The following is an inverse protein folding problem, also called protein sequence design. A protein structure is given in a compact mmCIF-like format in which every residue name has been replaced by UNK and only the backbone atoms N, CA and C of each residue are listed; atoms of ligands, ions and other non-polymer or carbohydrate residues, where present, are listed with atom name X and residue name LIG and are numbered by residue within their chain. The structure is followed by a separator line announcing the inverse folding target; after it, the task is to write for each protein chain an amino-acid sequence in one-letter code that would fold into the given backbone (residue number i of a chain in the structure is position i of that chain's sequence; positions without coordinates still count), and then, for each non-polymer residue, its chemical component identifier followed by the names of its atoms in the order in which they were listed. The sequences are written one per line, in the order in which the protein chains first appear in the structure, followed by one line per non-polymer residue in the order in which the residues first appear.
data_IF_729304748084
#
_entry.id   IF_729304748084
#
_cell.length_a   1.000
_cell.length_b   1.000
_cell.length_c   1.000
_cell.angle_alpha   90.00
_cell.angle_beta   90.00
_cell.angle_gamma   90.00
#
_symmetry.space_group_name_H-M   'P 1'
#
loop_
_entity.id
_entity.type
_entity.pdbx_description
1 polymer ?
#
# COMPACT_ATOMS: atom_id res chain seq x y z
N UNK A 1 1.73 -4.22 -23.58
CA UNK A 1 2.69 -4.34 -22.20
C UNK A 1 1.46 -3.08 -21.36
N UNK A 2 1.35 -4.08 -20.39
CA UNK A 2 0.29 -3.45 -19.30
C UNK A 2 1.39 -2.84 -18.34
N UNK A 3 0.68 -1.49 -18.26
CA UNK A 3 1.07 -0.40 -17.36
C UNK A 3 1.78 -1.00 -16.27
N UNK A 4 3.20 -0.71 -15.85
CA UNK A 4 3.88 -0.99 -14.56
C UNK A 4 3.71 -0.51 -13.48
N UNK A 5 3.10 0.52 -13.35
CA UNK A 5 2.09 1.46 -12.63
C UNK A 5 1.16 1.44 -11.74
N UNK A 6 0.36 0.38 -12.28
CA UNK A 6 -1.36 -0.24 -11.26
C UNK A 6 -0.77 -1.33 -10.37
N UNK A 7 0.23 -1.74 -10.56
CA UNK A 7 0.64 -3.27 -9.67
C UNK A 7 1.05 -2.65 -7.81
N UNK A 8 1.05 -1.16 -7.66
CA UNK A 8 1.33 -0.98 -5.82
C UNK A 8 -0.43 -0.82 -5.63
N UNK A 9 -1.44 0.04 -6.15
CA UNK A 9 -2.25 0.24 -5.41
C UNK A 9 -3.40 -1.10 -5.23
N UNK A 10 -3.47 -2.20 -6.46
CA UNK A 10 -4.69 -3.45 -6.26
C UNK A 10 -4.43 -3.75 -5.10
N UNK A 11 -2.62 -4.22 -5.16
CA UNK A 11 -1.90 -5.46 -4.32
C UNK A 11 -2.46 -4.85 -2.89
N UNK A 12 -1.91 -3.45 -2.73
CA UNK A 12 -2.05 -3.10 -1.16
C UNK A 12 -3.23 -2.97 -0.32
N UNK A 13 -3.99 -2.40 -1.44
CA UNK A 13 -6.07 -2.33 -1.91
C UNK A 13 -6.48 -3.61 -0.69
N UNK A 14 -5.98 -4.59 -1.67
CA UNK A 14 -6.35 -6.18 -1.61
C UNK A 14 -5.88 -6.80 -0.58
N UNK A 15 -4.70 -6.61 0.30
CA UNK A 15 -4.06 -7.11 1.55
C UNK A 15 -4.70 -6.12 2.45
N UNK A 16 -4.88 -4.61 2.64
CA UNK A 16 -5.62 -3.80 3.71
C UNK A 16 -6.53 -3.78 3.67
N UNK A 17 -7.39 -4.41 3.15
CA UNK A 17 -8.89 -5.26 2.86
C UNK A 17 -9.09 -6.81 3.98
N UNK A 18 -8.16 -7.71 3.10
CA UNK A 18 -8.00 -8.52 4.16
C UNK A 18 -7.64 -8.95 5.55
N UNK A 19 -6.39 -8.21 5.91
CA UNK A 19 -6.74 -7.14 7.22
C UNK A 19 -7.45 -6.62 8.17
N UNK A 20 -7.69 -5.90 7.63
CA UNK A 20 -8.80 -5.07 8.27
C UNK A 20 -10.42 -4.87 7.58
N UNK A 21 -11.06 -6.21 7.74
CA UNK A 21 -12.49 -6.35 7.13
C UNK A 21 -13.25 -5.86 7.38
N UNK A 22 -13.17 -5.39 8.50
CA UNK A 22 -14.29 -4.32 9.22
C UNK A 22 -14.10 -2.84 9.25
N UNK A 23 -13.02 -1.94 8.66
CA UNK A 23 -12.70 -1.20 8.77
C UNK A 23 -12.74 -0.34 7.15
N UNK A 24 -13.32 -1.27 6.52
CA UNK A 24 -13.69 -0.72 5.13
C UNK A 24 -15.50 -1.06 5.15
N UNK A 25 -16.27 -0.34 4.13
CA UNK A 25 -17.50 -0.70 3.70
C UNK A 25 -18.01 -0.07 2.34
N UNK A 26 -18.73 -0.89 1.46
CA UNK A 26 -19.04 -0.79 0.20
C UNK A 26 -20.31 0.36 0.09
N UNK A 27 -20.30 0.88 -0.36
CA UNK A 27 -21.47 2.00 -0.48
C UNK A 27 -22.00 2.23 -1.80
N UNK A 28 -23.09 1.68 -2.20
CA UNK A 28 -23.64 2.24 -3.27
C UNK A 28 -24.21 3.21 -3.58
N UNK A 29 -23.57 3.80 -4.69
CA UNK A 29 -24.52 5.20 -5.08
C UNK A 29 -24.82 5.06 -6.52
N UNK A 30 -25.97 6.10 -6.82
CA UNK A 30 -26.59 5.72 -8.46
C UNK A 30 -25.74 5.47 -9.66
N UNK A 31 -24.41 5.87 -9.50
CA UNK A 31 -23.74 5.27 -10.92
C UNK A 31 -22.30 4.34 -10.91
N UNK A 32 -22.38 4.15 -9.57
CA UNK A 32 -21.31 3.54 -8.63
C UNK A 32 -21.29 2.51 -7.61
N UNK A 33 -20.24 1.94 -7.17
CA UNK A 33 -19.86 1.33 -6.17
C UNK A 33 -18.70 2.23 -5.45
N UNK A 34 -18.72 2.75 -4.08
CA UNK A 34 -17.43 3.29 -3.91
C UNK A 34 -16.93 2.52 -2.24
N UNK A 35 -15.98 2.46 -2.09
CA UNK A 35 -15.15 2.13 -0.31
C UNK A 35 -15.30 3.09 0.48
N UNK A 36 -15.95 3.34 1.54
CA UNK A 36 -15.55 4.23 2.13
C UNK A 36 -14.41 3.37 3.68
N UNK A 37 -13.57 3.90 3.72
CA UNK A 37 -12.21 3.39 4.40
C UNK A 37 -11.93 4.24 5.97
N UNK A 38 -12.34 3.98 6.85
CA UNK A 38 -11.00 4.36 8.44
C UNK A 38 -9.98 4.96 8.08
N UNK A 39 -9.72 6.03 8.07
CA UNK A 39 -8.46 6.60 8.35
C UNK A 39 -7.13 6.01 9.04
N UNK A 40 -7.79 5.93 10.51
CA UNK A 40 -6.37 5.41 11.31
C UNK A 40 -6.38 3.92 10.54
N UNK A 41 -7.15 2.88 10.34
CA UNK A 41 -6.45 2.08 9.77
C UNK A 41 -5.65 1.84 8.68
N UNK A 42 -5.97 2.74 8.02
CA UNK A 42 -5.10 2.56 6.52
C UNK A 42 -4.11 3.34 6.40
N UNK A 43 -3.83 4.29 7.45
CA UNK A 43 -2.57 4.89 7.86
C UNK A 43 -1.14 3.92 8.78
N UNK A 44 -2.04 3.21 9.56
CA UNK A 44 -1.15 2.39 10.44
C UNK A 44 -0.41 1.40 9.63
N UNK A 45 -1.86 0.50 8.25
CA UNK A 45 -1.20 -0.57 7.57
C UNK A 45 -0.39 0.14 6.14
N UNK A 46 -0.25 1.57 5.81
CA UNK A 46 0.72 1.98 4.97
C UNK A 46 1.61 2.21 5.51
N UNK A 47 2.05 2.76 7.04
CA UNK A 47 3.50 2.73 7.65
C UNK A 47 3.88 1.25 8.13
N UNK A 48 3.63 0.05 8.44
CA UNK A 48 3.63 -1.14 8.57
C UNK A 48 4.52 -1.70 7.19
N UNK A 49 3.53 -1.43 6.17
CA UNK A 49 3.89 -1.86 5.08
C UNK A 49 5.10 -1.15 4.15
N UNK A 50 5.51 0.42 4.57
CA UNK A 50 6.49 1.36 4.30
C UNK A 50 7.52 0.53 4.60
N UNK A 51 7.85 0.79 6.00
CA UNK A 51 8.82 -0.29 7.56
C UNK A 51 9.04 -1.75 6.64
N UNK A 52 7.92 -2.29 6.08
CA UNK A 52 8.51 -3.85 5.21
C UNK A 52 9.19 -3.88 4.24
N UNK A 53 8.86 -2.97 3.42
CA UNK A 53 9.91 -2.35 1.77
C UNK A 53 11.05 -2.24 2.23
N UNK A 54 10.79 -1.14 3.26
CA UNK A 54 12.34 -0.27 3.61
C UNK A 54 13.74 -1.44 4.67
N UNK A 55 13.07 -2.13 4.84
CA UNK A 55 13.81 -3.44 5.53
C UNK A 55 13.93 -4.20 4.43
N UNK A 56 13.26 -4.53 3.45
CA UNK A 56 14.24 -5.38 2.06
C UNK A 56 14.68 -4.92 1.57
N UNK A 57 14.29 -3.79 1.16
CA UNK A 57 15.32 -2.68 -0.31
C UNK A 57 16.19 -2.00 0.45
N UNK A 58 16.39 -1.92 1.75
CA UNK A 58 17.66 -1.06 2.90
C UNK A 58 18.43 -1.65 2.51
N UNK A 59 18.79 -3.03 2.54
CA UNK A 59 19.77 -4.29 3.03
C UNK A 59 20.49 -4.38 1.04
N UNK A 60 19.86 -3.67 0.20
CA UNK A 60 20.63 -3.70 -0.89
C UNK A 60 21.19 -2.40 -1.38
N UNK A 61 21.21 -1.30 -0.55
CA UNK A 61 21.61 -0.32 -0.56
C UNK A 61 23.12 0.36 0.01
N UNK A 62 23.44 -0.95 1.17
CA UNK A 62 24.62 -0.96 1.66
C UNK A 62 25.40 -1.80 1.34
N UNK A 63 25.45 -1.73 0.01
CA UNK A 63 26.33 -2.46 -1.37
C UNK A 63 27.23 -1.99 -2.37
N UNK A 64 26.08 -0.59 -2.46
CA UNK A 64 27.38 0.55 -2.99
C UNK A 64 27.67 1.75 -2.97
N UNK A 65 29.68 1.61 -2.50
CA UNK A 65 29.82 2.90 -2.44
C UNK A 65 29.55 4.16 -2.80
N UNK A 66 28.98 4.80 -1.92
CA UNK A 66 28.84 5.94 -1.66
C UNK A 66 29.87 7.09 -2.73
N UNK A 67 29.43 7.74 -3.50
CA UNK A 67 30.07 8.92 -4.37
C UNK A 67 29.81 9.88 -3.63
N UNK A 68 30.37 11.07 -2.81
CA UNK A 68 30.65 11.86 -2.04
C UNK A 68 30.44 13.25 -3.43
N UNK A 69 29.89 13.83 -3.75
CA UNK A 69 29.94 15.51 -4.24
C UNK A 69 29.86 16.07 -3.25
#
# INVERSE_FOLDING_TARGET
MINKFNYGIDKNGTTFEAKYPNEFKLLKLSKGIIKVINLRPLIDFAREWFDQEDHQFGNIISSQPYVRI
#
